data_IF_269122528602
#
_entry.id   IF_269122528602
#
_cell.length_a   1.000
_cell.length_b   1.000
_cell.length_c   1.000
_cell.angle_alpha   90.00
_cell.angle_beta   90.00
_cell.angle_gamma   90.00
#
_symmetry.space_group_name_H-M   'P 1'
#
loop_
_entity.id
_entity.type
_entity.pdbx_description
1 polymer ?
#
# COMPACT_ATOMS: atom_id res chain seq x y z
N UNK A 1 11.63 -14.81 2.96
CA UNK A 1 10.24 -14.11 3.58
C UNK A 1 10.36 -12.70 3.14
N UNK A 2 9.30 -12.01 2.39
CA UNK A 2 9.42 -10.55 2.26
C UNK A 2 9.24 -9.58 3.38
N UNK A 3 9.85 -8.41 3.21
CA UNK A 3 10.14 -8.02 4.12
C UNK A 3 9.93 -6.51 3.52
N UNK A 4 9.02 -5.24 3.85
CA UNK A 4 8.51 -4.43 2.94
C UNK A 4 8.71 -2.81 3.67
N UNK A 5 8.15 -1.92 3.43
CA UNK A 5 8.58 -0.47 3.83
C UNK A 5 8.07 0.26 3.17
N UNK A 6 7.40 1.13 3.59
CA UNK A 6 6.81 2.32 2.86
C UNK A 6 7.30 4.11 3.47
N UNK A 7 8.34 4.84 2.43
CA UNK A 7 8.99 5.76 2.40
C UNK A 7 8.21 7.14 1.71
N UNK A 8 7.87 7.60 2.81
CA UNK A 8 6.79 8.84 2.57
C UNK A 8 7.91 10.29 2.79
N UNK A 9 8.31 10.80 0.98
CA UNK A 9 9.61 11.89 0.81
C UNK A 9 8.86 12.75 1.08
N UNK A 10 9.76 13.83 1.84
CA UNK A 10 9.43 15.10 2.73
C UNK A 10 9.79 15.94 1.47
N UNK A 11 9.07 17.38 1.57
CA UNK A 11 9.14 18.10 0.97
C UNK A 11 8.91 18.16 -0.72
N UNK A 12 8.66 16.77 -1.25
CA UNK A 12 8.67 16.37 -2.51
C UNK A 12 7.57 17.01 -3.48
N UNK A 13 8.31 17.00 -4.96
CA UNK A 13 8.01 17.81 -6.13
C UNK A 13 6.94 16.62 -6.73
N UNK A 14 6.56 17.10 -8.00
CA UNK A 14 6.21 16.00 -9.44
C UNK A 14 7.47 15.55 -9.92
N UNK A 15 9.01 16.40 -9.66
CA UNK A 15 9.86 16.11 -10.32
C UNK A 15 11.19 15.02 -9.39
N UNK A 16 10.40 14.81 -7.77
CA UNK A 16 11.30 13.97 -7.77
C UNK A 16 11.37 12.72 -7.53
N UNK A 17 10.53 12.23 -8.43
CA UNK A 17 10.62 10.80 -8.88
C UNK A 17 11.89 10.52 -10.03
N UNK A 18 12.05 11.80 -10.84
CA UNK A 18 13.06 11.36 -11.63
C UNK A 18 14.48 12.04 -11.05
N UNK A 19 14.63 12.80 -10.13
CA UNK A 19 15.71 12.67 -9.42
C UNK A 19 16.18 11.64 -8.72
N UNK A 20 15.19 10.61 -8.03
CA UNK A 20 15.03 9.63 -7.58
C UNK A 20 15.27 8.87 -8.66
N UNK A 21 15.02 8.52 -10.00
CA UNK A 21 15.33 7.44 -10.96
C UNK A 21 16.68 7.58 -10.95
N UNK A 22 17.52 8.86 -11.30
CA UNK A 22 18.98 8.84 -11.67
C UNK A 22 20.00 8.40 -10.34
N UNK A 23 19.24 8.77 -9.13
CA UNK A 23 19.76 8.05 -7.74
C UNK A 23 20.00 6.94 -7.95
N UNK A 24 19.01 6.01 -8.33
CA UNK A 24 19.03 4.26 -8.35
C UNK A 24 19.98 3.86 -9.85
N UNK A 25 19.74 4.79 -10.55
CA UNK A 25 20.25 4.28 -11.95
C UNK A 25 22.13 3.88 -11.93
N UNK A 26 22.22 4.44 -10.51
CA UNK A 26 24.22 4.35 -9.93
C UNK A 26 23.65 2.82 -9.74
N UNK A 27 23.17 2.00 -9.00
CA UNK A 27 22.97 1.13 -8.55
C UNK A 27 22.76 -0.06 -9.63
N UNK A 28 22.38 0.14 -11.44
CA UNK A 28 22.42 -0.67 -12.33
C UNK A 28 21.35 -1.78 -12.60
N UNK A 29 20.25 -1.10 -11.84
CA UNK A 29 18.69 -1.77 -11.73
C UNK A 29 18.33 -2.18 -13.30
N UNK A 30 17.97 -3.39 -12.41
CA UNK A 30 16.70 -4.06 -13.76
C UNK A 30 15.74 -3.33 -14.00
N UNK A 31 15.01 -2.84 -14.53
CA UNK A 31 13.80 -2.44 -14.88
C UNK A 31 12.52 -3.39 -14.93
N UNK A 32 11.90 -3.70 -13.82
CA UNK A 32 10.53 -4.63 -13.67
C UNK A 32 8.71 -4.23 -14.11
N UNK A 33 8.91 -2.79 -14.68
CA UNK A 33 7.89 -1.91 -15.03
C UNK A 33 6.97 -1.00 -14.65
N UNK A 34 6.58 -0.55 -15.20
CA UNK A 34 4.90 -0.38 -14.38
C UNK A 34 3.97 -0.92 -13.75
N UNK A 35 3.27 0.35 -12.28
CA UNK A 35 2.80 -0.30 -11.51
C UNK A 35 2.02 0.93 -10.83
N UNK A 36 0.56 1.10 -10.42
CA UNK A 36 -0.20 1.51 -9.98
C UNK A 36 -0.85 0.94 -8.61
N UNK A 37 -1.08 1.89 -7.73
CA UNK A 37 -2.00 1.55 -6.83
C UNK A 37 -3.24 2.83 -6.20
N UNK A 38 -4.64 1.96 -5.45
CA UNK A 38 -5.72 3.05 -5.12
C UNK A 38 -5.37 2.93 -3.91
N UNK A 39 -5.92 3.96 -3.22
CA UNK A 39 -5.88 4.09 -1.70
C UNK A 39 -7.12 4.72 -1.11
N UNK A 40 -8.31 4.28 -0.75
CA UNK A 40 -9.80 4.64 -0.49
C UNK A 40 -8.95 4.95 0.68
N UNK A 41 -10.01 5.84 1.34
CA UNK A 41 -9.93 6.30 3.04
C UNK A 41 -11.66 6.89 3.12
N UNK A 42 -12.06 5.57 3.86
CA UNK A 42 -13.58 5.85 4.41
C UNK A 42 -13.99 6.54 5.61
N UNK A 43 -14.53 7.62 5.89
CA UNK A 43 -14.93 7.87 7.22
C UNK A 43 -16.41 6.94 7.91
N UNK A 44 -16.32 7.01 9.37
CA UNK A 44 -17.19 6.24 9.17
C UNK A 44 -18.71 7.44 9.91
N UNK A 45 -19.95 7.07 9.55
CA UNK A 45 -21.09 7.67 9.56
C UNK A 45 -21.20 7.80 11.11
N UNK A 46 -22.04 8.78 11.67
CA UNK A 46 -21.64 9.40 13.17
C UNK A 46 -23.08 8.91 13.92
N UNK A 47 -23.90 8.28 12.63
CA UNK A 47 -25.38 8.32 13.43
C UNK A 47 -25.17 6.36 14.14
N UNK A 48 -23.98 6.14 14.00
CA UNK A 48 -23.58 4.47 14.69
C UNK A 48 -22.92 4.01 15.74
N UNK A 49 -22.17 5.05 16.15
CA UNK A 49 -21.32 4.63 17.69
C UNK A 49 -20.90 5.55 17.93
N UNK A 50 -21.32 6.03 19.80
CA UNK A 50 -20.63 6.16 21.04
C UNK A 50 -19.46 5.64 20.75
N UNK A 51 -18.40 6.56 21.53
CA UNK A 51 -16.82 6.79 21.19
C UNK A 51 -16.12 5.50 21.41
N UNK A 52 -14.95 5.54 20.69
CA UNK A 52 -13.86 4.77 20.93
C UNK A 52 -12.97 4.17 19.96
N UNK A 53 -13.52 3.71 18.84
CA UNK A 53 -13.14 3.37 17.86
C UNK A 53 -12.39 4.03 17.03
N UNK A 54 -11.63 3.60 15.81
CA UNK A 54 -10.49 4.39 14.95
C UNK A 54 -12.04 4.76 13.97
N UNK A 55 -11.98 6.21 13.63
CA UNK A 55 -13.33 6.48 12.59
C UNK A 55 -13.07 6.58 11.46
N UNK A 56 -11.70 5.60 11.20
CA UNK A 56 -11.22 5.32 9.70
C UNK A 56 -10.91 4.20 9.54
N UNK A 57 -11.53 3.69 7.84
CA UNK A 57 -11.26 2.38 7.23
C UNK A 57 -10.52 2.69 6.02
N UNK A 58 -9.92 2.09 5.85
CA UNK A 58 -8.37 2.30 4.49
C UNK A 58 -8.85 1.26 3.93
N UNK A 59 -8.94 1.52 2.15
CA UNK A 59 -8.77 -0.14 1.16
C UNK A 59 -8.20 0.34 -0.05
N UNK A 60 -7.13 -0.57 0.34
CA UNK A 60 -5.63 -0.50 -1.04
C UNK A 60 -5.85 -1.44 -1.85
N UNK A 61 -5.61 -1.09 -2.93
CA UNK A 61 -5.38 -1.84 -4.10
C UNK A 61 -4.36 -1.60 -5.07
N UNK A 62 -3.63 -2.07 -5.38
CA UNK A 62 -2.77 -2.46 -7.05
C UNK A 62 -3.24 -3.24 -8.18
N UNK A 63 -2.64 -2.63 -9.13
CA UNK A 63 -2.95 -2.70 -10.33
C UNK A 63 -2.35 -4.13 -11.24
N UNK A 64 -1.09 -4.52 -10.11
CA UNK A 64 -0.75 -5.78 -10.30
C UNK A 64 -1.26 -7.03 -10.04
N UNK A 65 -2.14 -6.82 -8.94
CA UNK A 65 -2.99 -7.90 -8.08
C UNK A 65 -4.66 -7.48 -8.55
N UNK A 66 -4.99 -7.68 -9.52
CA UNK A 66 -6.63 -7.58 -10.20
C UNK A 66 -6.70 -8.09 -9.26
N UNK A 67 -8.28 -7.07 -9.01
CA UNK A 67 -9.67 -8.00 -8.13
C UNK A 67 -9.03 -8.34 -6.68
N UNK A 68 -7.83 -7.97 -6.59
CA UNK A 68 -7.84 -8.07 -5.23
C UNK A 68 -7.98 -6.71 -4.07
N UNK A 69 -7.72 -6.52 -2.93
CA UNK A 69 -7.87 -5.40 -2.20
C UNK A 69 -7.60 -5.89 -0.45
N UNK A 70 -6.95 -4.71 0.01
CA UNK A 70 -6.80 -4.89 1.53
C UNK A 70 -7.55 -3.84 2.55
N UNK A 71 -7.96 -4.75 3.14
CA UNK A 71 -8.63 -3.28 3.81
C UNK A 71 -8.44 -3.13 5.52
N UNK A 72 -8.05 -2.04 5.98
CA UNK A 72 -7.30 -1.71 7.07
C UNK A 72 -8.66 -1.21 8.03
N UNK A 73 -8.57 -1.88 9.71
CA UNK A 73 -9.33 -0.47 10.26
C UNK A 73 -9.03 -0.91 11.74
N UNK A 74 -8.31 -0.20 12.47
CA UNK A 74 -8.81 -0.64 13.82
C UNK A 74 -7.25 -1.25 14.13
N UNK A 75 -6.40 -1.46 13.26
CA UNK A 75 -4.91 -2.60 13.48
C UNK A 75 -5.33 -3.53 13.28
N UNK A 76 -6.63 -3.72 12.27
CA UNK A 76 -6.98 -5.57 11.73
C UNK A 76 -7.23 -5.10 10.59
N UNK A 77 -6.85 -6.44 9.25
CA UNK A 77 -7.09 -6.31 7.75
C UNK A 77 -7.36 -7.52 7.56
N UNK A 78 -8.54 -7.26 6.09
CA UNK A 78 -9.09 -8.14 5.62
C UNK A 78 -8.51 -8.13 4.57
N UNK A 79 -8.10 -9.39 3.44
CA UNK A 79 -7.84 -9.49 2.19
C UNK A 79 -9.11 -10.07 1.21
N UNK A 80 -9.69 -9.21 0.27
CA UNK A 80 -10.63 -9.83 0.07
C UNK A 80 -10.31 -10.14 -1.59
N UNK A 81 -10.41 -11.05 -2.16
CA UNK A 81 -10.24 -10.94 -3.73
C UNK A 81 -11.86 -11.71 -4.74
N UNK A 82 -11.76 -11.01 -5.74
CA UNK A 82 -12.54 -11.59 -7.09
C UNK A 82 -12.27 -13.26 -7.49
N UNK A 83 -11.10 -13.90 -7.05
CA UNK A 83 -10.49 -14.87 -7.03
C UNK A 83 -11.24 -16.29 -6.14
N UNK A 84 -12.14 -16.92 -6.89
CA UNK A 84 -12.93 -17.22 -6.01
C UNK A 84 -12.84 -18.74 -6.19
N UNK A 85 -12.01 -19.22 -4.74
CA UNK A 85 -11.60 -20.99 -5.11
C UNK A 85 -12.83 -21.29 -5.47
N UNK A 86 -12.81 -22.94 -6.10
CA UNK A 86 -13.62 -23.83 -6.76
C UNK A 86 -14.55 -24.32 -5.57
N UNK A 87 -14.10 -25.19 -4.51
CA UNK A 87 -14.63 -25.61 -3.45
C UNK A 87 -15.56 -24.76 -2.99
N UNK A 88 -16.14 -23.43 -2.95
CA UNK A 88 -16.72 -22.68 -2.62
C UNK A 88 -17.79 -22.05 -2.86
N UNK A 89 -17.72 -22.28 -4.79
CA UNK A 89 -18.73 -22.47 -5.85
C UNK A 89 -19.09 -23.59 -5.51
N UNK A 90 -18.75 -24.93 -5.32
CA UNK A 90 -19.01 -26.23 -5.78
C UNK A 90 -20.22 -26.89 -4.93
N UNK A 91 -19.51 -26.32 -3.33
CA UNK A 91 -20.26 -26.05 -2.48
C UNK A 91 -21.64 -25.15 -1.80
N UNK A 92 -21.99 -23.92 -3.33
CA UNK A 92 -22.74 -23.75 -3.44
C UNK A 92 -23.00 -22.30 -2.07
N UNK A 93 -21.58 -21.95 -1.68
CA UNK A 93 -20.85 -20.89 -0.62
C UNK A 93 -21.11 -19.45 -1.75
N UNK A 94 -20.51 -19.76 -2.74
CA UNK A 94 -20.50 -18.48 -3.74
C UNK A 94 -21.10 -18.76 -5.05
N UNK A 95 -21.39 -17.98 -5.88
CA UNK A 95 -22.01 -17.85 -6.90
C UNK A 95 -21.07 -17.73 -7.92
N UNK A 96 -19.97 -17.68 -7.52
CA UNK A 96 -18.95 -17.64 -8.75
C UNK A 96 -18.50 -16.29 -9.29
N UNK A 97 -19.37 -15.19 -8.50
CA UNK A 97 -19.10 -13.61 -9.11
C UNK A 97 -19.05 -12.79 -7.46
N UNK A 98 -17.52 -12.44 -7.67
CA UNK A 98 -17.48 -11.53 -6.38
C UNK A 98 -17.17 -10.01 -7.31
N UNK A 99 -18.33 -8.84 -6.56
CA UNK A 99 -18.01 -7.73 -6.18
C UNK A 99 -16.83 -7.02 -5.36
N UNK A 100 -16.12 -6.22 -5.34
CA UNK A 100 -15.26 -5.68 -4.95
C UNK A 100 -15.59 -5.01 -3.41
N UNK A 101 -14.89 -5.16 -2.48
CA UNK A 101 -15.21 -4.74 -1.48
C UNK A 101 -15.52 -2.76 -1.08
N UNK A 102 -14.85 -2.48 -1.82
CA UNK A 102 -14.96 -1.00 -2.19
C UNK A 102 -16.64 -0.67 -2.66
N UNK A 103 -16.91 -1.68 -4.07
CA UNK A 103 -18.33 -1.31 -4.49
C UNK A 103 -18.78 -1.75 -3.29
N UNK A 104 -19.23 -2.92 -2.78
CA UNK A 104 -20.68 -3.22 -1.66
C UNK A 104 -20.23 -1.65 -0.71
N UNK A 105 -19.05 -1.48 -0.28
CA UNK A 105 -18.98 -0.61 0.97
C UNK A 105 -19.95 0.74 0.28
N UNK A 106 -19.43 1.17 -1.04
CA UNK A 106 -20.14 2.69 -1.82
C UNK A 106 -21.63 2.19 -2.43
N UNK A 107 -21.87 0.86 -2.32
CA UNK A 107 -23.63 0.62 -3.22
C UNK A 107 -24.47 0.06 -1.84
N UNK A 108 -24.07 -0.64 -0.55
CA UNK A 108 -24.54 -1.10 0.26
C UNK A 108 -24.38 -0.79 1.69
N UNK A 109 -23.23 -0.24 2.03
CA UNK A 109 -22.95 0.44 3.38
C UNK A 109 -22.35 1.56 3.29
N UNK A 110 -22.75 2.73 2.70
CA UNK A 110 -23.08 4.07 2.41
C UNK A 110 -23.71 4.73 4.15
N UNK A 111 -24.15 3.89 4.22
CA UNK A 111 -25.05 4.40 5.77
C UNK A 111 -24.46 3.91 7.00
N UNK A 112 -23.34 3.47 7.12
CA UNK A 112 -21.57 3.21 7.75
C UNK A 112 -20.52 4.13 7.32
N UNK A 113 -20.69 3.48 6.22
CA UNK A 113 -19.19 4.70 5.99
C UNK A 113 -19.40 5.53 4.48
N UNK A 114 -18.54 6.91 4.44
CA UNK A 114 -18.54 7.63 3.42
C UNK A 114 -16.72 7.59 3.04
N UNK A 115 -16.77 7.12 1.83
CA UNK A 115 -15.96 7.95 1.13
C UNK A 115 -15.53 9.28 1.28
N UNK A 116 -13.80 9.70 2.12
CA UNK A 116 -13.79 11.11 2.14
C UNK A 116 -12.72 11.21 0.69
N UNK A 117 -11.53 10.14 0.50
CA UNK A 117 -10.27 10.70 0.09
C UNK A 117 -10.04 9.13 -1.12
N UNK A 118 -9.48 9.75 -2.60
CA UNK A 118 -8.97 8.49 -2.91
C UNK A 118 -7.83 9.34 -3.53
N UNK A 119 -6.40 8.76 -2.35
CA UNK A 119 -5.22 8.81 -3.16
C UNK A 119 -4.86 7.74 -4.26
N UNK A 120 -3.72 8.20 -5.21
CA UNK A 120 -3.85 7.02 -6.70
C UNK A 120 -2.60 7.50 -6.88
N UNK A 121 -1.63 6.60 -7.29
CA UNK A 121 -0.42 6.49 -7.69
C UNK A 121 -0.33 6.17 -8.70
N UNK A 122 -0.20 6.77 -10.24
CA UNK A 122 -0.09 6.50 -11.36
C UNK A 122 0.93 5.86 -12.21
N UNK A 123 0.93 4.68 -12.88
CA UNK A 123 2.18 4.60 -13.40
C UNK A 123 4.01 4.94 -13.15
N UNK A 124 3.78 4.38 -11.57
CA UNK A 124 5.10 4.65 -11.12
C UNK A 124 6.06 3.37 -11.69
N UNK A 125 7.12 3.57 -11.21
CA UNK A 125 8.98 2.46 -11.97
C UNK A 125 8.82 1.62 -10.68
N UNK A 126 9.15 0.42 -11.51
CA UNK A 126 9.86 -0.54 -10.54
C UNK A 126 11.27 -1.16 -10.49
N UNK A 127 12.22 -0.91 -9.87
CA UNK A 127 13.61 -1.54 -9.91
C UNK A 127 13.58 -2.36 -8.78
N UNK A 128 14.75 -3.37 -9.69
CA UNK A 128 15.71 -4.25 -9.04
C UNK A 128 16.92 -4.23 -8.95
N UNK A 129 17.01 -4.63 -7.81
CA UNK A 129 18.72 -4.33 -6.88
C UNK A 129 19.29 -5.39 -6.98
N UNK A 130 20.62 -5.54 -6.93
CA UNK A 130 21.71 -6.75 -6.26
C UNK A 130 21.07 -8.05 -6.49
N UNK A 131 20.63 -8.08 -7.86
CA UNK A 131 20.38 -9.45 -7.94
C UNK A 131 18.83 -10.06 -7.66
N UNK A 132 17.99 -8.88 -7.24
CA UNK A 132 16.67 -9.41 -7.13
C UNK A 132 16.61 -9.44 -4.95
N UNK A 133 17.59 -9.06 -4.46
CA UNK A 133 17.51 -9.31 -3.42
C UNK A 133 16.69 -7.93 -3.04
N UNK A 134 16.56 -6.62 -3.47
CA UNK A 134 15.63 -6.09 -3.49
C UNK A 134 15.10 -5.21 -4.37
N UNK A 135 13.85 -5.03 -4.18
CA UNK A 135 12.80 -4.58 -5.27
C UNK A 135 12.53 -2.92 -4.45
N UNK A 136 12.36 -2.10 -5.58
CA UNK A 136 12.12 -0.59 -5.35
C UNK A 136 11.13 -0.04 -6.12
N UNK A 137 9.87 0.35 -5.08
CA UNK A 137 9.09 1.01 -6.51
C UNK A 137 8.38 2.56 -6.07
N UNK A 138 8.86 3.33 -6.74
CA UNK A 138 8.62 5.10 -6.84
C UNK A 138 7.45 5.17 -7.59
N UNK A 139 6.44 6.08 -7.12
CA UNK A 139 5.30 6.61 -7.68
C UNK A 139 5.28 8.00 -7.37
N UNK A 140 4.31 8.48 -8.01
CA UNK A 140 3.91 9.94 -7.52
C UNK A 140 2.28 9.85 -7.04
N UNK A 141 1.92 10.44 -5.76
CA UNK A 141 0.86 9.93 -5.27
C UNK A 141 0.06 11.58 -5.70
N UNK A 142 -1.19 11.34 -5.95
CA UNK A 142 -2.28 12.36 -6.86
C UNK A 142 -3.69 12.45 -5.50
N UNK A 143 -4.33 13.62 -5.19
CA UNK A 143 -5.90 14.02 -4.98
C UNK A 143 -6.28 14.46 -6.14
N UNK A 144 -7.59 13.89 -6.54
CA UNK A 144 -8.10 14.46 -7.29
C UNK A 144 -7.12 15.06 -8.76
N UNK A 145 -6.56 14.23 -8.95
CA UNK A 145 -5.53 15.07 -9.95
C UNK A 145 -4.48 15.73 -9.38
N UNK A 146 -4.31 16.53 -8.80
CA UNK A 146 -3.54 17.04 -7.66
C UNK A 146 -2.35 16.41 -7.27
N UNK A 147 -1.15 16.89 -7.31
CA UNK A 147 0.16 15.83 -6.93
C UNK A 147 0.00 16.27 -5.13
N UNK A 148 0.10 14.90 -4.55
CA UNK A 148 0.56 15.34 -2.88
C UNK A 148 2.02 14.89 -2.44
N UNK A 149 2.19 13.63 -2.80
CA UNK A 149 3.24 13.41 -2.20
C UNK A 149 4.35 12.54 -3.40
N UNK A 150 5.66 12.09 -2.74
CA UNK A 150 6.45 11.12 -3.56
C UNK A 150 6.45 9.98 -2.58
N UNK A 151 6.35 8.54 -2.81
CA UNK A 151 6.15 7.69 -2.16
C UNK A 151 7.22 6.14 -3.01
N UNK A 152 7.92 5.85 -2.03
CA UNK A 152 9.06 4.48 -2.38
C UNK A 152 8.74 3.68 -1.46
N UNK A 153 7.99 2.16 -2.46
CA UNK A 153 7.71 1.39 -1.43
C UNK A 153 9.29 0.34 -1.63
N UNK A 154 9.34 -0.40 -0.67
CA UNK A 154 10.93 -1.26 -1.00
C UNK A 154 10.12 -2.28 -0.21
N UNK A 155 10.94 -3.18 -0.79
CA UNK A 155 10.76 -5.08 -0.49
C UNK A 155 12.13 -6.12 -0.54
N UNK A 156 12.51 -6.19 0.38
CA UNK A 156 13.87 -7.16 0.76
C UNK A 156 13.00 -8.63 0.30
N UNK A 157 13.62 -9.34 -0.27
CA UNK A 157 13.30 -11.16 -0.65
C UNK A 157 14.62 -11.86 -0.09
N UNK A 158 14.83 -11.65 1.27
CA UNK A 158 15.98 -12.45 1.65
C UNK A 158 15.06 -13.31 2.87
N UNK A 159 16.24 -14.27 3.26
CA UNK A 159 15.63 -15.09 4.73
C UNK A 159 16.35 -14.88 5.79
N UNK A 160 17.06 -13.41 6.13
CA UNK A 160 17.62 -12.39 7.14
C UNK A 160 16.38 -12.26 8.40
N UNK A 161 16.84 -13.08 9.73
CA UNK A 161 15.45 -12.00 10.56
C UNK A 161 15.64 -10.86 10.89
N UNK A 162 16.28 -9.94 10.42
CA UNK A 162 16.38 -8.46 10.37
C UNK A 162 16.21 -7.86 9.39
N UNK A 163 14.75 -7.99 8.77
CA UNK A 163 14.64 -7.75 6.95
C UNK A 163 14.47 -6.58 7.64
N UNK A 164 13.97 -5.49 8.35
CA UNK A 164 13.67 -4.11 8.40
C UNK A 164 15.03 -3.11 8.65
N UNK A 165 15.51 -4.23 9.30
CA UNK A 165 17.50 -3.31 9.33
C UNK A 165 17.97 -3.50 7.90
N UNK A 166 17.61 -4.19 7.07
CA UNK A 166 18.28 -3.91 5.67
C UNK A 166 17.69 -3.02 4.80
N UNK A 167 16.30 -3.32 5.26
CA UNK A 167 15.68 -1.92 4.27
C UNK A 167 16.12 -0.43 4.72
N UNK A 168 16.29 -0.09 6.26
CA UNK A 168 16.94 1.06 6.71
C UNK A 168 18.52 0.96 6.34
N UNK A 169 19.24 0.08 6.41
CA UNK A 169 20.16 0.40 6.11
C UNK A 169 20.62 0.74 4.36
N UNK A 170 19.94 0.18 3.37
CA UNK A 170 19.34 0.30 2.32
C UNK A 170 19.42 2.22 1.94
N UNK A 171 18.34 2.20 2.69
CA UNK A 171 17.80 4.27 2.62
C UNK A 171 18.85 5.12 2.77
N UNK A 172 19.87 4.40 4.37
CA UNK A 172 21.22 5.08 4.01
C UNK A 172 22.26 4.71 3.42
N UNK A 173 22.52 4.02 2.90
CA UNK A 173 23.44 3.33 1.66
C UNK A 173 23.28 4.32 0.94
N UNK A 174 22.00 3.95 0.00
CA UNK A 174 21.69 4.75 -1.18
C UNK A 174 21.30 6.16 -1.07
N UNK A 175 21.48 6.51 -0.08
CA UNK A 175 21.07 8.29 0.53
C UNK A 175 19.96 8.50 -0.45
N UNK A 176 18.81 7.69 0.01
CA UNK A 176 17.17 8.12 -0.29
C UNK A 176 17.30 9.28 0.28
N UNK A 177 16.46 9.73 -0.54
CA UNK A 177 15.43 11.42 -0.10
C UNK A 177 14.76 11.38 1.84
N UNK A 178 14.86 12.20 2.45
CA UNK A 178 14.56 12.23 3.74
C UNK A 178 13.03 12.54 3.57
N UNK A 179 12.40 11.40 4.61
CA UNK A 179 10.96 11.24 4.66
C UNK A 179 10.97 10.17 6.11
N UNK A 180 9.59 10.19 5.96
CA UNK A 180 8.75 8.88 7.12
C UNK A 180 8.90 7.78 6.64
N UNK A 181 9.71 6.98 7.24
CA UNK A 181 9.92 5.23 6.75
C UNK A 181 8.89 4.80 7.90
N UNK A 182 8.00 3.97 7.05
CA UNK A 182 6.89 3.18 8.04
C UNK A 182 7.52 1.38 7.32
N UNK A 183 7.77 0.56 8.82
CA UNK A 183 8.17 -0.35 8.95
C UNK A 183 6.95 -1.05 9.82
N UNK A 184 6.28 -0.85 10.07
CA UNK A 184 4.88 -1.14 11.07
C UNK A 184 4.56 -2.50 10.72
N UNK A 185 4.04 -3.00 11.40
CA UNK A 185 3.00 -4.60 11.29
C UNK A 185 2.23 -5.00 12.26
N UNK A 186 1.14 -5.11 11.60
CA UNK A 186 -0.32 -5.66 12.26
C UNK A 186 0.02 -6.25 13.56
N UNK A 187 1.21 -7.65 13.71
CA UNK A 187 1.10 -8.58 14.48
C UNK A 187 2.26 -9.20 14.68
N UNK A 188 2.29 -9.85 15.82
CA UNK A 188 4.24 -10.69 16.24
C UNK A 188 4.71 -11.44 15.09
N UNK A 189 4.13 -11.95 13.85
CA UNK A 189 4.40 -12.22 12.58
C UNK A 189 4.15 -11.41 11.80
N UNK A 190 5.24 -11.43 10.20
CA UNK A 190 4.58 -10.86 9.54
C UNK A 190 3.63 -11.32 8.54
N UNK A 191 2.90 -10.55 8.07
CA UNK A 191 1.44 -10.94 7.54
C UNK A 191 1.46 -10.14 6.09
N UNK A 192 2.08 -10.62 5.20
CA UNK A 192 2.17 -10.07 3.89
C UNK A 192 0.63 -10.54 4.07
N UNK A 193 -0.11 -9.64 2.38
CA UNK A 193 -0.19 -8.66 2.51
C UNK A 193 -0.69 -7.46 3.35
N UNK A 194 -0.95 -7.53 4.90
CA UNK A 194 -1.34 -6.91 5.60
C UNK A 194 -0.63 -5.74 5.96
N UNK A 195 0.44 -6.37 6.70
CA UNK A 195 1.69 -5.24 6.66
C UNK A 195 1.60 -3.92 5.95
N UNK A 196 2.07 -4.92 4.74
CA UNK A 196 2.27 -3.62 3.66
C UNK A 196 0.95 -2.47 3.42
N UNK A 197 -0.38 -2.96 3.40
CA UNK A 197 -1.61 -1.90 3.63
C UNK A 197 -1.64 -1.03 4.97
N UNK A 198 -1.00 -1.75 6.01
CA UNK A 198 -1.04 -0.90 7.37
C UNK A 198 0.05 0.21 7.32
N UNK A 199 1.61 -0.28 6.73
CA UNK A 199 2.64 0.74 6.10
C UNK A 199 1.80 1.80 5.36
N UNK A 200 0.83 1.91 4.39
CA UNK A 200 0.20 2.76 3.65
C UNK A 200 -0.27 3.41 4.38
N UNK A 201 -1.28 3.04 5.06
CA UNK A 201 -1.70 3.80 5.94
C UNK A 201 -0.98 4.99 6.65
N UNK A 202 -0.02 4.04 7.98
CA UNK A 202 0.87 5.19 8.36
C UNK A 202 1.72 6.17 7.50
N UNK A 203 2.18 6.07 6.83
CA UNK A 203 2.83 6.56 5.72
C UNK A 203 2.13 7.81 5.41
N UNK A 204 0.54 7.67 4.52
CA UNK A 204 -0.27 8.47 4.09
C UNK A 204 -1.29 9.48 4.76
N UNK A 205 -1.48 8.97 6.02
CA UNK A 205 -2.23 9.39 6.82
C UNK A 205 -1.70 10.76 7.59
N UNK A 206 -1.77 11.79 6.65
CA UNK A 206 -1.82 13.07 7.01
C UNK A 206 -2.42 13.86 7.59
N UNK A 207 -3.07 13.19 8.85
CA UNK A 207 -4.07 14.14 9.60
C UNK A 207 -4.02 13.93 11.16
N UNK A 208 -3.19 14.16 11.70
CA UNK A 208 -3.15 14.56 13.07
C UNK A 208 -2.67 16.33 13.11
#
# INVERSE_FOLDING_TARGET
>A
MVTTAVLLVQDASPNSITTFHDLISNEIPKVLGRWSFDLKIFKQNVHGSAGGDSQFLYDLSFDNEQGKSITVVNGEAIVTTNDIPEGLIDSGCSNGAADSLDHIIQTKLQGLWLLRQTLKGENGNSYEIRNGEFVIKAINVFLHGNFKNFLIMMEYHGNDVDGVGKLERLVEELGFPKGKLSTGSLGASPQQPADLAFQYTEALNVQR
#
